data_IF_656716707710
#
_entry.id   IF_656716707710
#
_cell.length_a   1.000
_cell.length_b   1.000
_cell.length_c   1.000
_cell.angle_alpha   90.00
_cell.angle_beta   90.00
_cell.angle_gamma   90.00
#
_symmetry.space_group_name_H-M   'P 1'
#
loop_
_entity.id
_entity.type
_entity.pdbx_description
1 polymer ?
#
# COMPACT_ATOMS: atom_id res chain seq x y z
N UNK A 1 45.21 71.68 -22.26
CA UNK A 1 45.13 70.51 -21.34
C UNK A 1 44.07 70.52 -20.70
N UNK A 2 43.37 68.86 -20.48
CA UNK A 2 42.93 68.44 -19.45
C UNK A 2 41.88 68.82 -18.37
N UNK A 3 40.95 68.01 -18.34
CA UNK A 3 39.71 67.98 -17.22
C UNK A 3 38.58 68.81 -17.45
N UNK A 4 37.09 68.58 -17.33
CA UNK A 4 36.64 67.44 -16.54
C UNK A 4 35.51 66.95 -17.39
N UNK A 5 34.23 65.80 -17.44
CA UNK A 5 33.76 65.02 -16.01
C UNK A 5 33.20 64.21 -16.87
N UNK A 6 32.51 63.09 -16.01
CA UNK A 6 31.56 62.60 -17.09
C UNK A 6 31.15 60.93 -15.77
N UNK A 7 30.61 60.87 -15.16
CA UNK A 7 30.00 59.65 -13.67
C UNK A 7 29.55 58.34 -14.24
N UNK A 8 29.95 56.93 -14.06
CA UNK A 8 28.52 56.15 -14.41
C UNK A 8 29.43 55.32 -13.80
N UNK A 9 28.67 54.79 -12.90
CA UNK A 9 29.26 53.95 -11.74
C UNK A 9 28.01 52.77 -11.44
N UNK A 10 28.21 51.56 -12.45
CA UNK A 10 27.08 50.92 -12.48
C UNK A 10 27.69 49.20 -11.81
N UNK A 11 27.09 49.00 -9.87
CA UNK A 11 27.40 47.34 -9.27
C UNK A 11 26.61 46.49 -9.86
N UNK A 12 27.05 45.48 -10.26
CA UNK A 12 26.78 44.63 -10.56
C UNK A 12 26.75 42.99 -9.00
N UNK A 13 25.20 43.87 -8.92
CA UNK A 13 24.97 42.99 -7.23
C UNK A 13 23.29 42.88 -7.16
N UNK A 14 23.15 41.65 -7.40
CA UNK A 14 21.83 40.72 -7.44
C UNK A 14 21.63 39.55 -7.79
N UNK A 15 22.57 39.05 -8.61
CA UNK A 15 21.65 37.14 -9.56
C UNK A 15 22.25 36.50 -8.45
N UNK A 16 23.27 36.73 -7.63
CA UNK A 16 23.96 35.61 -6.84
C UNK A 16 22.74 35.00 -5.34
N UNK A 17 22.47 36.45 -4.62
CA UNK A 17 21.27 36.09 -4.14
C UNK A 17 20.18 35.24 -4.18
N UNK A 18 19.47 35.48 -4.96
CA UNK A 18 18.23 34.34 -5.77
C UNK A 18 18.75 33.31 -5.96
N UNK A 19 20.01 32.72 -6.46
CA UNK A 19 20.03 31.46 -6.96
C UNK A 19 20.70 30.83 -5.42
N UNK A 20 20.84 31.42 -4.21
CA UNK A 20 21.34 31.19 -3.39
C UNK A 20 20.24 30.87 -2.47
N UNK A 21 19.16 31.60 -2.39
CA UNK A 21 17.41 31.28 -1.93
C UNK A 21 16.94 30.24 -2.44
N UNK A 22 16.47 30.01 -3.82
CA UNK A 22 15.90 28.58 -4.12
C UNK A 22 16.49 27.56 -4.13
N UNK A 23 17.88 27.51 -3.91
CA UNK A 23 18.79 26.24 -3.47
C UNK A 23 18.67 25.66 -2.11
N UNK A 24 18.47 27.53 -1.31
CA UNK A 24 17.72 26.65 0.22
C UNK A 24 16.61 26.07 0.59
N UNK A 25 15.39 26.68 -0.61
CA UNK A 25 13.90 26.07 -0.83
C UNK A 25 14.11 25.14 -1.02
N UNK A 26 14.74 24.62 -1.79
CA UNK A 26 14.59 23.30 -2.63
C UNK A 26 15.12 21.99 -1.32
N UNK A 27 16.57 22.82 -0.45
CA UNK A 27 17.00 21.86 0.00
C UNK A 27 15.85 21.42 1.60
N UNK A 28 14.95 22.71 2.08
CA UNK A 28 14.40 22.72 3.06
C UNK A 28 13.06 21.66 2.35
N UNK A 29 12.56 21.87 0.96
CA UNK A 29 11.86 20.81 0.68
C UNK A 29 12.03 19.24 0.44
N UNK A 30 12.94 19.31 -0.09
CA UNK A 30 13.70 18.03 0.14
C UNK A 30 13.81 17.42 1.45
N UNK A 31 14.53 17.91 2.63
CA UNK A 31 14.41 17.66 4.23
C UNK A 31 13.21 17.39 4.54
N UNK A 32 11.76 18.16 4.41
CA UNK A 32 10.66 18.02 4.56
C UNK A 32 9.72 16.64 3.89
N UNK A 33 10.44 16.45 2.77
CA UNK A 33 9.46 15.14 2.07
C UNK A 33 10.75 14.04 2.38
N UNK A 34 12.22 13.99 2.48
CA UNK A 34 12.86 12.82 3.28
C UNK A 34 12.14 12.61 4.81
N UNK A 35 12.23 13.92 5.53
CA UNK A 35 11.26 13.58 6.68
C UNK A 35 9.90 12.78 6.88
N UNK A 36 9.02 13.18 6.06
CA UNK A 36 7.25 12.87 5.48
C UNK A 36 7.81 11.20 5.22
N UNK A 37 8.89 11.29 4.23
CA UNK A 37 8.98 9.71 3.67
C UNK A 37 9.49 8.72 5.44
N UNK A 38 10.03 9.05 5.73
CA UNK A 38 10.71 8.10 7.17
C UNK A 38 9.74 7.77 7.88
N UNK A 39 8.58 9.11 8.59
CA UNK A 39 7.40 8.75 9.11
C UNK A 39 6.81 7.84 8.59
N UNK A 40 6.27 7.93 7.22
CA UNK A 40 5.49 6.97 6.69
C UNK A 40 6.15 5.30 6.61
N UNK A 41 7.38 5.37 6.14
CA UNK A 41 8.16 4.27 6.37
C UNK A 41 7.75 3.25 8.00
N UNK A 42 7.90 4.48 8.91
CA UNK A 42 8.09 3.87 10.07
C UNK A 42 6.67 3.39 10.36
N UNK A 43 5.32 4.18 9.87
CA UNK A 43 4.24 3.90 10.55
C UNK A 43 3.57 2.96 9.72
N UNK A 44 3.52 2.58 8.57
CA UNK A 44 4.04 1.22 7.75
C UNK A 44 4.28 0.07 8.26
N UNK A 45 5.63 0.11 8.89
CA UNK A 45 6.18 -1.07 9.46
C UNK A 45 5.26 -1.60 11.02
N UNK A 46 5.46 -0.09 11.84
CA UNK A 46 4.85 -0.45 13.67
C UNK A 46 3.20 -1.22 13.08
N UNK A 47 2.52 -0.44 12.04
CA UNK A 47 1.42 -1.03 11.60
C UNK A 47 1.14 -2.59 11.50
N UNK A 48 2.13 -2.65 10.33
CA UNK A 48 2.31 -4.32 9.65
C UNK A 48 2.82 -5.32 10.76
N UNK A 49 3.81 -4.64 11.76
CA UNK A 49 4.05 -5.47 12.90
C UNK A 49 3.06 -5.98 14.22
N UNK A 50 2.67 -4.66 14.28
CA UNK A 50 1.93 -4.58 15.54
C UNK A 50 0.43 -4.71 15.76
N UNK A 51 -0.09 -5.72 14.46
CA UNK A 51 -1.75 -5.58 14.06
C UNK A 51 -1.55 -7.22 14.13
N UNK A 52 -2.66 -7.60 14.93
CA UNK A 52 -2.88 -9.04 14.17
C UNK A 52 -4.77 -9.32 14.76
N UNK A 53 -5.32 -9.87 12.96
CA UNK A 53 -6.91 -9.72 13.35
C UNK A 53 -6.92 -11.25 11.91
N UNK A 54 -8.10 -12.06 12.29
CA UNK A 54 -7.96 -13.07 11.31
C UNK A 54 -8.11 -12.60 9.92
N UNK A 55 -8.95 -11.47 9.91
CA UNK A 55 -8.94 -10.91 8.22
C UNK A 55 -7.67 -9.48 7.52
N UNK A 56 -6.81 -9.93 8.89
CA UNK A 56 -5.65 -8.86 8.18
C UNK A 56 -4.51 -10.18 7.83
N UNK A 57 -3.63 -9.38 7.01
CA UNK A 57 -2.44 -10.30 6.72
C UNK A 57 -1.59 -10.26 8.04
N UNK A 58 -1.02 -10.81 8.71
CA UNK A 58 -0.10 -11.50 9.50
C UNK A 58 1.14 -10.65 9.25
N UNK A 59 2.39 -10.04 9.52
CA UNK A 59 3.67 -9.78 9.50
C UNK A 59 3.81 -10.83 10.82
N UNK A 60 4.98 -11.97 10.51
CA UNK A 60 5.57 -12.73 11.63
C UNK A 60 6.80 -12.49 12.12
N UNK A 61 7.81 -12.07 11.37
CA UNK A 61 9.07 -11.10 11.68
C UNK A 61 9.63 -10.25 10.62
N UNK A 62 10.84 -9.60 11.14
CA UNK A 62 11.00 -8.19 10.49
C UNK A 62 12.63 -8.54 10.35
N UNK A 63 13.20 -8.20 9.15
CA UNK A 63 14.72 -8.14 9.40
C UNK A 63 15.56 -6.79 8.65
N UNK A 64 15.85 -6.36 9.46
CA UNK A 64 16.80 -4.76 9.25
C UNK A 64 17.45 -4.62 10.05
N UNK A 65 18.97 -4.10 9.54
CA UNK A 65 18.96 -3.27 8.00
C UNK A 65 19.33 -4.98 7.20
N UNK A 66 18.72 -5.00 6.21
CA UNK A 66 19.14 -5.82 5.15
C UNK A 66 19.35 -5.72 3.76
N UNK A 67 20.74 -6.02 3.32
CA UNK A 67 20.31 -6.11 1.57
C UNK A 67 20.06 -7.22 0.86
N UNK A 68 20.19 -7.04 -0.53
CA UNK A 68 18.94 -7.98 -1.17
C UNK A 68 20.58 -8.52 -2.28
N UNK A 69 20.86 -9.50 -2.05
CA UNK A 69 22.00 -9.83 -3.36
C UNK A 69 21.48 -11.01 -3.90
N UNK A 70 22.04 -11.28 -5.39
CA UNK A 70 22.00 -12.37 -5.92
C UNK A 70 22.62 -13.41 -5.73
N UNK A 71 22.65 -14.81 -5.02
CA UNK A 71 23.19 -16.07 -5.11
C UNK A 71 23.27 -16.89 -6.19
N UNK A 72 24.48 -17.11 -7.33
CA UNK A 72 24.82 -18.13 -7.64
C UNK A 72 24.68 -19.33 -7.09
N UNK A 73 24.03 -20.44 -7.22
CA UNK A 73 24.02 -21.92 -6.92
C UNK A 73 25.59 -22.37 -7.82
N UNK A 74 25.48 -23.59 -6.75
CA UNK A 74 26.59 -24.43 -7.84
C UNK A 74 25.64 -24.89 -9.17
N UNK A 75 24.63 -25.63 -9.53
CA UNK A 75 23.80 -25.74 -10.59
C UNK A 75 23.70 -24.61 -11.38
N UNK A 76 24.56 -23.42 -11.08
CA UNK A 76 24.58 -22.60 -12.31
C UNK A 76 22.89 -21.21 -12.39
N UNK A 77 22.07 -22.03 -11.31
CA UNK A 77 20.83 -20.84 -11.01
C UNK A 77 20.86 -19.94 -10.05
N UNK A 78 20.23 -19.40 -10.10
CA UNK A 78 20.16 -17.52 -9.45
C UNK A 78 18.87 -17.65 -8.02
N UNK A 79 19.62 -17.44 -7.35
CA UNK A 79 18.62 -17.41 -6.05
C UNK A 79 19.05 -15.57 -5.28
N UNK A 80 17.46 -14.88 -4.89
CA UNK A 80 17.83 -13.72 -3.93
C UNK A 80 18.12 -14.49 -2.64
N UNK A 81 19.31 -13.83 -2.23
CA UNK A 81 19.45 -13.90 -0.45
C UNK A 81 19.11 -12.70 0.11
N UNK A 82 18.84 -12.96 1.50
CA UNK A 82 18.67 -11.64 2.52
C UNK A 82 20.33 -12.10 3.25
N UNK A 83 21.17 -10.74 3.27
CA UNK A 83 22.19 -10.65 4.23
C UNK A 83 22.21 -8.89 5.00
N UNK A 84 22.18 -9.79 6.74
CA UNK A 84 22.20 -8.43 6.98
C UNK A 84 23.75 -6.72 6.56
N UNK A 85 23.25 -6.02 6.56
CA UNK A 85 23.91 -5.00 5.92
C UNK A 85 25.09 -4.43 6.97
N UNK A 86 26.42 -4.44 6.31
CA UNK A 86 27.14 -3.87 7.04
C UNK A 86 27.21 -2.21 6.94
N UNK A 87 27.61 -1.89 7.90
CA UNK A 87 27.60 -0.13 8.38
C UNK A 87 28.66 0.72 6.55
N UNK A 88 29.40 -0.56 6.28
CA UNK A 88 30.36 -0.06 5.71
C UNK A 88 30.78 -0.57 4.01
N UNK A 89 29.50 -0.88 4.03
CA UNK A 89 28.32 -1.57 1.99
C UNK A 89 27.99 -0.75 1.67
N UNK A 90 27.61 0.38 2.36
CA UNK A 90 26.54 1.57 2.19
C UNK A 90 27.17 2.63 1.10
N UNK A 91 28.63 2.44 0.57
CA UNK A 91 29.67 3.17 -0.39
C UNK A 91 30.17 2.51 -1.44
N UNK A 92 28.89 1.75 -1.92
CA UNK A 92 29.25 0.75 -3.42
C UNK A 92 28.45 0.90 -3.85
N UNK A 93 28.35 -0.01 -5.17
CA UNK A 93 27.31 0.13 -6.23
C UNK A 93 26.55 -1.07 -6.11
N UNK A 94 26.20 -1.11 -4.52
CA UNK A 94 25.37 -2.34 -3.95
C UNK A 94 24.00 -2.18 -3.93
N UNK A 95 23.22 -3.10 -3.88
CA UNK A 95 21.36 -3.00 -3.87
C UNK A 95 21.41 -2.60 -2.62
N UNK A 96 20.36 -1.34 -2.65
CA UNK A 96 19.66 -0.56 -1.61
C UNK A 96 19.15 -1.41 -0.39
N UNK A 97 19.85 -1.06 0.64
CA UNK A 97 19.15 -1.45 2.29
C UNK A 97 17.80 -1.21 2.36
N UNK A 98 16.88 -1.99 3.11
CA UNK A 98 15.82 -2.45 3.23
C UNK A 98 15.50 -3.36 4.62
N UNK A 99 13.78 -3.44 4.75
CA UNK A 99 13.67 -3.94 5.65
C UNK A 99 12.68 -5.04 4.70
N UNK A 100 13.19 -5.92 5.53
CA UNK A 100 12.75 -7.62 5.02
C UNK A 100 11.40 -7.90 6.03
N UNK A 101 10.08 -7.84 5.41
CA UNK A 101 9.19 -8.28 6.20
C UNK A 101 8.73 -10.19 5.86
N UNK A 102 8.51 -10.85 6.68
CA UNK A 102 7.90 -12.36 6.79
C UNK A 102 7.01 -12.13 7.08
N UNK A 103 6.11 -12.48 5.75
CA UNK A 103 4.38 -12.39 6.34
C UNK A 103 3.84 -13.56 6.06
N UNK A 104 2.33 -13.45 6.52
CA UNK A 104 1.26 -14.76 5.81
C UNK A 104 1.36 -14.98 3.99
N UNK A 105 1.57 -15.93 4.07
CA UNK A 105 1.27 -15.99 2.65
C UNK A 105 -0.27 -16.50 2.32
N UNK A 106 -0.91 -15.61 1.45
CA UNK A 106 -1.81 -16.27 0.44
C UNK A 106 -1.83 -16.56 -0.66
N UNK A 107 -2.15 -17.48 -0.63
CA UNK A 107 -1.64 -18.49 -1.55
C UNK A 107 -2.50 -17.97 -3.01
N UNK A 108 -3.68 -17.66 -2.84
CA UNK A 108 -4.51 -17.00 -3.96
C UNK A 108 -4.48 -15.88 -4.47
N UNK A 109 -3.30 -15.37 -4.38
CA UNK A 109 -3.28 -13.55 -4.46
C UNK A 109 -4.12 -12.40 -4.44
N UNK A 110 -4.29 -11.08 -5.18
CA UNK A 110 -5.22 -10.69 -4.70
C UNK A 110 -6.31 -10.70 -4.78
N UNK A 111 -7.43 -9.86 -4.78
CA UNK A 111 -8.89 -9.87 -4.92
C UNK A 111 -9.24 -9.30 -6.06
N UNK A 112 -8.46 -8.08 -6.37
CA UNK A 112 -8.30 -7.74 -7.98
C UNK A 112 -8.01 -9.28 -9.04
N UNK A 113 -7.13 -9.86 -9.03
CA UNK A 113 -6.97 -11.37 -9.32
C UNK A 113 -8.01 -11.78 -9.62
N UNK A 114 -8.64 -11.86 -8.96
CA UNK A 114 -9.71 -13.14 -8.78
C UNK A 114 -10.99 -12.43 -9.09
N UNK A 115 -11.28 -10.93 -9.06
CA UNK A 115 -12.27 -10.62 -9.88
C UNK A 115 -11.79 -9.98 -11.54
N UNK A 116 -10.76 -10.10 -11.40
CA UNK A 116 -10.43 -10.31 -13.39
C UNK A 116 -10.66 -11.47 -14.03
N UNK A 117 -10.23 -12.82 -12.88
CA UNK A 117 -10.80 -14.33 -13.11
C UNK A 117 -12.33 -14.72 -13.12
N UNK A 118 -12.65 -13.59 -12.62
CA UNK A 118 -14.47 -13.68 -12.36
C UNK A 118 -14.45 -14.41 -10.85
N UNK A 119 -13.78 -14.92 -10.44
CA UNK A 119 -14.22 -16.34 -9.04
C UNK A 119 -15.22 -15.79 -8.19
N UNK A 120 -15.51 -14.97 -8.21
CA UNK A 120 -16.67 -14.35 -7.43
C UNK A 120 -17.86 -14.49 -8.41
N UNK A 121 -17.77 -15.66 -9.29
CA UNK A 121 -19.09 -16.21 -10.16
C UNK A 121 -19.43 -17.43 -10.01
N UNK A 122 -20.96 -17.82 -9.89
CA UNK A 122 -21.35 -19.05 -9.81
C UNK A 122 -21.37 -19.59 -10.78
N UNK A 123 -21.64 -20.99 -11.47
CA UNK A 123 -22.56 -21.61 -12.61
C UNK A 123 -23.82 -22.05 -12.32
N UNK A 124 -24.98 -21.31 -12.59
CA UNK A 124 -26.30 -21.78 -12.34
C UNK A 124 -27.12 -22.73 -14.02
N UNK A 125 -28.18 -23.80 -13.58
CA UNK A 125 -28.56 -24.08 -14.89
C UNK A 125 -28.93 -22.73 -15.72
N UNK A 126 -29.02 -22.60 -16.96
CA UNK A 126 -29.18 -21.55 -18.32
C UNK A 126 -30.78 -21.54 -18.08
N UNK A 127 -31.79 -22.61 -17.30
CA UNK A 127 -32.77 -22.43 -17.30
C UNK A 127 -33.65 -22.12 -16.17
N UNK A 128 -32.66 -21.98 -14.95
CA UNK A 128 -32.99 -21.14 -14.10
C UNK A 128 -32.57 -19.90 -14.47
N UNK A 129 -32.02 -19.32 -15.31
CA UNK A 129 -31.71 -17.83 -14.96
C UNK A 129 -32.39 -17.25 -16.86
N UNK A 130 -33.14 -18.34 -17.36
CA UNK A 130 -33.67 -17.69 -18.58
C UNK A 130 -35.06 -18.79 -18.82
N UNK A 131 -35.50 -19.64 -18.22
CA UNK A 131 -36.49 -20.26 -18.46
C UNK A 131 -35.95 -21.66 -19.60
N UNK A 132 -36.78 -22.82 -19.21
CA UNK A 132 -36.47 -23.74 -20.35
C UNK A 132 -36.59 -23.78 -21.36
N UNK A 133 -37.26 -22.98 -22.24
CA UNK A 133 -37.09 -22.88 -23.43
C UNK A 133 -36.12 -22.19 -24.23
N UNK A 134 -36.16 -20.92 -23.48
CA UNK A 134 -35.28 -19.73 -23.99
C UNK A 134 -33.91 -20.20 -23.44
N UNK A 135 -33.26 -21.61 -22.72
CA UNK A 135 -32.28 -22.32 -22.60
C UNK A 135 -31.88 -23.34 -23.99
N UNK A 136 -32.89 -23.96 -24.41
CA UNK A 136 -33.47 -25.23 -25.18
C UNK A 136 -32.83 -24.20 -26.36
N UNK A 137 -33.97 -22.89 -26.77
CA UNK A 137 -33.39 -22.78 -28.23
C UNK A 137 -32.12 -21.89 -28.08
N UNK A 138 -31.13 -21.80 -27.32
CA UNK A 138 -29.91 -21.20 -27.22
C UNK A 138 -28.69 -22.06 -27.39
N UNK A 139 -28.90 -23.52 -26.80
CA UNK A 139 -28.58 -24.73 -26.36
C UNK A 139 -27.53 -24.72 -25.50
N UNK A 140 -27.29 -23.53 -24.58
CA UNK A 140 -26.99 -23.07 -23.50
C UNK A 140 -27.69 -23.85 -22.02
N UNK A 141 -26.45 -24.82 -21.57
CA UNK A 141 -26.83 -25.60 -20.41
C UNK A 141 -26.35 -25.05 -19.14
N UNK A 142 -25.68 -23.64 -19.31
CA UNK A 142 -25.34 -23.38 -17.64
C UNK A 142 -24.72 -22.21 -18.49
N UNK A 143 -25.20 -20.97 -17.11
CA UNK A 143 -24.64 -19.60 -17.40
C UNK A 143 -23.85 -19.29 -16.15
N UNK A 144 -22.75 -17.79 -16.34
CA UNK A 144 -21.66 -17.77 -14.58
C UNK A 144 -22.62 -16.48 -14.41
N UNK A 145 -23.18 -16.54 -13.25
CA UNK A 145 -24.05 -15.43 -12.54
C UNK A 145 -23.03 -14.54 -11.44
N UNK A 146 -23.58 -13.90 -10.82
CA UNK A 146 -22.62 -13.38 -9.84
C UNK A 146 -22.88 -14.33 -8.25
N UNK A 147 -21.82 -14.55 -7.57
CA UNK A 147 -21.94 -15.32 -6.79
C UNK A 147 -22.09 -13.98 -5.51
N UNK A 148 -23.47 -13.65 -4.78
CA UNK A 148 -23.62 -12.76 -3.87
C UNK A 148 -23.65 -13.04 -2.43
N UNK A 149 -23.36 -13.91 -2.59
CA UNK A 149 -23.41 -14.86 -0.95
C UNK A 149 -21.40 -14.66 -1.38
N UNK A 150 -20.76 -15.44 -1.83
CA UNK A 150 -19.15 -14.87 -1.91
C UNK A 150 -19.08 -13.44 -1.93
N UNK A 151 -19.67 -12.64 -2.46
CA UNK A 151 -19.49 -11.56 -2.39
C UNK A 151 -19.60 -10.40 -0.76
N UNK A 152 -20.71 -10.68 -0.59
CA UNK A 152 -20.76 -10.31 0.64
C UNK A 152 -20.39 -10.84 2.30
N UNK A 153 -19.86 -12.60 2.04
CA UNK A 153 -18.82 -12.43 2.96
C UNK A 153 -17.62 -11.88 2.70
N UNK A 154 -16.80 -11.46 1.43
CA UNK A 154 -15.31 -10.88 1.17
C UNK A 154 -15.65 -9.65 1.80
N UNK A 155 -16.82 -8.91 1.62
CA UNK A 155 -16.73 -7.57 1.85
C UNK A 155 -17.12 -7.25 3.68
N UNK A 156 -17.55 -8.46 4.07
CA UNK A 156 -17.70 -8.94 5.86
C UNK A 156 -15.89 -8.97 6.22
N UNK A 157 -15.14 -9.97 5.84
CA UNK A 157 -13.86 -9.64 5.72
C UNK A 157 -13.35 -8.86 5.84
N UNK A 158 -13.26 -7.94 5.22
CA UNK A 158 -12.45 -6.69 4.83
C UNK A 158 -13.42 -5.45 5.42
N UNK A 159 -14.69 -5.88 6.30
CA UNK A 159 -15.18 -4.42 7.21
C UNK A 159 -15.11 -5.16 8.63
N UNK A 160 -14.78 -6.80 8.84
CA UNK A 160 -13.88 -6.71 10.38
C UNK A 160 -12.58 -6.55 10.35
N UNK A 161 -11.50 -6.15 9.28
CA UNK A 161 -10.39 -5.68 9.15
C UNK A 161 -9.94 -4.16 9.34
N UNK A 162 -11.20 -4.09 8.59
CA UNK A 162 -11.59 -1.99 8.75
C UNK A 162 -11.69 -1.63 10.95
N UNK A 163 -13.10 -2.69 10.80
CA UNK A 163 -13.79 -2.21 12.16
C UNK A 163 -12.32 -2.62 13.40
N UNK A 164 -11.42 -3.50 13.60
CA UNK A 164 -10.59 -3.63 14.05
C UNK A 164 -9.52 -2.74 14.40
N UNK A 165 -8.71 -2.42 12.52
CA UNK A 165 -8.22 -0.78 12.20
C UNK A 165 -8.57 -0.13 12.52
N UNK A 166 -9.97 0.51 13.31
CA UNK A 166 -10.53 1.85 13.57
C UNK A 166 -10.53 1.26 15.27
N UNK A 167 -10.54 0.48 15.75
CA UNK A 167 -10.30 0.29 17.60
C UNK A 167 -9.17 0.50 17.55
N UNK A 168 -7.80 0.70 16.88
CA UNK A 168 -6.62 0.92 16.95
C UNK A 168 -6.47 2.48 16.80
N UNK A 169 -7.62 3.21 16.47
CA UNK A 169 -7.66 4.72 15.96
C UNK A 169 -6.55 4.95 14.49
N UNK A 170 -6.35 3.93 13.83
CA UNK A 170 -5.78 3.87 12.78
C UNK A 170 -6.71 3.85 11.70
N UNK A 171 -6.50 4.58 10.33
CA UNK A 171 -7.03 4.62 9.01
C UNK A 171 -6.21 3.99 7.77
N UNK A 172 -6.98 3.12 7.17
CA UNK A 172 -5.63 2.29 5.92
C UNK A 172 -6.14 3.61 4.63
N UNK A 173 -6.49 4.43 4.16
CA UNK A 173 -6.71 5.14 3.45
C UNK A 173 -6.77 4.56 1.89
N UNK A 174 -5.98 3.42 1.81
CA UNK A 174 -6.18 2.78 0.50
C UNK A 174 -6.62 1.32 0.17
N UNK A 175 -7.81 1.33 0.34
CA UNK A 175 -8.61 0.25 0.30
C UNK A 175 -8.82 0.28 -1.55
N UNK A 176 -8.43 -0.78 -1.52
CA UNK A 176 -8.98 -1.41 -3.40
C UNK A 176 -8.22 -2.86 -3.11
N UNK A 177 -8.95 -3.59 -4.47
CA UNK A 177 -8.94 -4.70 -4.50
C UNK A 177 -7.97 -5.58 -4.61
N UNK A 178 -6.79 -4.22 -5.07
CA UNK A 178 -5.09 -4.72 -5.42
C UNK A 178 -4.73 -5.21 -3.77
N UNK A 179 -5.58 -4.33 -2.62
CA UNK A 179 -4.43 -4.55 -0.99
C UNK A 179 -5.43 -5.14 -0.19
N UNK A 180 -6.15 -6.35 -0.79
CA UNK A 180 -7.02 -7.21 -0.60
C UNK A 180 -6.41 -8.75 -0.63
N UNK A 181 -5.66 -9.46 -0.09
CA UNK A 181 -5.15 -10.93 -0.31
C UNK A 181 -6.23 -11.99 -0.06
N UNK A 182 -6.54 -12.94 -0.67
CA UNK A 182 -7.00 -14.23 -0.65
C UNK A 182 -6.08 -15.33 -0.22
N UNK A 183 -6.62 -15.79 1.07
CA UNK A 183 -6.39 -17.15 1.62
C UNK A 183 -6.93 -18.43 1.34
N UNK A 184 -6.53 -19.29 1.06
CA UNK A 184 -7.25 -20.86 0.71
C UNK A 184 -7.89 -21.23 2.18
N UNK A 185 -9.14 -21.48 2.21
CA UNK A 185 -9.86 -21.46 3.75
C UNK A 185 -10.67 -23.01 3.20
N UNK A 186 -10.99 -24.04 3.46
CA UNK A 186 -11.36 -25.47 3.14
C UNK A 186 -13.10 -25.29 4.02
N UNK A 187 -13.24 -24.45 5.14
CA UNK A 187 -14.38 -24.38 5.91
C UNK A 187 -14.93 -23.28 5.71
N UNK A 188 -14.61 -22.29 4.99
CA UNK A 188 -15.07 -21.24 4.47
C UNK A 188 -15.87 -21.52 2.99
N UNK A 189 -17.14 -21.49 2.52
CA UNK A 189 -17.86 -21.85 1.23
C UNK A 189 -17.41 -21.01 0.43
N UNK A 190 -16.54 -20.18 0.45
CA UNK A 190 -15.57 -19.68 -0.86
C UNK A 190 -15.00 -20.31 -1.36
N UNK A 191 -14.11 -21.02 -0.47
CA UNK A 191 -12.92 -21.84 -0.25
C UNK A 191 -11.19 -20.73 0.25
N UNK A 192 -12.12 -19.80 0.02
CA UNK A 192 -11.03 -18.68 1.46
C UNK A 192 -11.42 -17.86 1.82
N UNK A 193 -10.52 -17.38 2.86
CA UNK A 193 -10.82 -16.28 3.70
C UNK A 193 -10.09 -14.26 3.12
N UNK A 194 -10.85 -13.36 3.35
CA UNK A 194 -9.71 -11.93 2.62
C UNK A 194 -9.36 -11.26 3.71
N UNK A 195 -8.29 -11.25 3.39
CA UNK A 195 -7.20 -10.08 4.04
C UNK A 195 -6.69 -8.93 3.45
N UNK A 196 -6.94 -8.29 4.67
CA UNK A 196 -6.91 -6.61 4.34
C UNK A 196 -5.10 -6.62 4.78
N UNK A 197 -4.34 -6.19 3.21
CA UNK A 197 -2.97 -5.67 3.34
C UNK A 197 -2.54 -4.54 2.76
N UNK A 198 -0.79 -4.22 2.61
CA UNK A 198 -0.54 -2.55 2.06
C UNK A 198 -0.72 -1.60 3.35
N UNK A 199 -0.16 -1.75 4.46
CA UNK A 199 -0.32 -0.67 5.26
C UNK A 199 0.48 1.24 4.81
N UNK A 200 0.82 1.14 3.15
CA UNK A 200 2.04 2.20 3.49
C UNK A 200 1.67 3.60 3.08
N UNK A 201 0.01 3.56 3.43
CA UNK A 201 -0.69 4.73 3.16
C UNK A 201 -1.03 4.88 4.90
N UNK A 202 -1.32 4.18 5.77
CA UNK A 202 -2.13 4.29 6.88
C UNK A 202 -1.40 5.39 7.95
N UNK A 203 -2.71 5.92 9.02
CA UNK A 203 -2.31 7.21 9.65
C UNK A 203 -3.51 6.90 10.92
N UNK A 204 -3.07 7.76 11.96
CA UNK A 204 -3.99 8.01 12.97
C UNK A 204 -4.80 9.00 12.81
N UNK A 205 -6.05 7.85 13.19
CA UNK A 205 -7.51 8.69 13.00
C UNK A 205 -7.70 9.81 13.86
N UNK A 206 -6.85 10.55 14.82
CA UNK A 206 -7.03 11.78 15.33
C UNK A 206 -5.48 12.76 15.10
N UNK A 207 -4.92 12.30 14.50
CA UNK A 207 -3.67 12.59 13.75
C UNK A 207 -4.11 14.17 12.96
N UNK A 208 -4.44 15.60 13.27
CA UNK A 208 -3.96 16.49 12.51
C UNK A 208 -3.76 16.29 11.49
N UNK A 209 -4.23 16.82 10.18
CA UNK A 209 -3.83 16.86 8.52
C UNK A 209 -2.78 17.56 8.67
N UNK A 210 -1.55 17.04 7.81
CA UNK A 210 -0.71 18.04 7.47
C UNK A 210 -0.93 18.85 6.66
N UNK A 211 -0.77 20.36 7.49
CA UNK A 211 -1.12 21.68 7.48
C UNK A 211 -0.70 22.06 6.23
N UNK A 212 -0.98 22.39 5.27
CA UNK A 212 -1.30 22.97 4.08
C UNK A 212 -2.39 23.70 3.90
N UNK A 213 -3.33 23.69 4.10
CA UNK A 213 -4.46 23.80 3.79
C UNK A 213 -5.61 24.02 4.26
N UNK A 214 -5.53 23.68 6.14
CA UNK A 214 -6.79 24.32 6.70
C UNK A 214 -7.99 23.58 7.26
N UNK A 215 -7.74 23.07 8.64
CA UNK A 215 -9.07 22.40 8.85
C UNK A 215 -9.67 21.55 8.16
N UNK A 216 -9.81 20.04 8.25
CA UNK A 216 -10.30 18.47 9.01
C UNK A 216 -9.66 17.32 9.41
N UNK A 217 -10.18 16.90 10.53
CA UNK A 217 -9.76 15.67 10.53
C UNK A 217 -9.95 14.92 9.45
N UNK A 218 -9.04 13.72 9.29
CA UNK A 218 -9.58 12.80 8.49
C UNK A 218 -11.01 11.92 8.19
N UNK A 219 -11.24 11.49 9.68
CA UNK A 219 -12.75 11.61 10.32
C UNK A 219 -12.98 11.74 11.64
N UNK A 220 -14.44 12.05 11.76
CA UNK A 220 -14.90 12.47 12.99
C UNK A 220 -15.02 11.14 13.77
N UNK A 221 -14.98 10.31 14.81
CA UNK A 221 -15.29 9.48 15.71
C UNK A 221 -16.80 9.91 16.08
N UNK A 222 -17.80 9.90 15.73
CA UNK A 222 -19.02 10.11 16.43
C UNK A 222 -18.76 8.80 17.39
N UNK A 223 -19.21 8.76 18.59
CA UNK A 223 -19.02 7.46 20.03
C UNK A 223 -20.24 6.61 19.23
N UNK A 224 -21.03 6.89 18.36
CA UNK A 224 -22.19 6.14 17.64
C UNK A 224 -22.79 5.00 17.10
N UNK A 225 -21.10 4.95 16.61
CA UNK A 225 -21.51 3.56 15.48
C UNK A 225 -21.44 1.92 16.31
N UNK A 226 -22.62 1.92 17.08
CA UNK A 226 -22.52 0.46 17.77
C UNK A 226 -23.66 0.06 18.60
N UNK A 227 -24.80 0.26 17.95
CA UNK A 227 -25.91 -1.01 18.69
C UNK A 227 -26.50 -1.51 17.42
#
# INVERSE_FOLDING_TARGET
MSTTSGTGGTTPGGRTGAASAKARDRAAERQVAARRALQRNAMELAAATGISHPNIMQVFTTFSPVSLDVIRRPDGSEALGLKLADAAEAERDSMPVCIALVCEWCDRGSLAGALADKALTRVVPAAAAFGRSAAAARGIQGVRVLDVRAILMTLLDVAMALRHLHSLNLIHRDIKPANVLLKTCPTDPRGFTAKLADFGFVALLNQPGDESSGLEPYAYVEDAAGT
#
